data_IF_593028664329
#
_entry.id   IF_593028664329
#
_cell.length_a   1.000
_cell.length_b   1.000
_cell.length_c   1.000
_cell.angle_alpha   90.00
_cell.angle_beta   90.00
_cell.angle_gamma   90.00
#
_symmetry.space_group_name_H-M   'P 1'
#
loop_
_entity.id
_entity.type
_entity.pdbx_description
1 polymer ?
#
# COMPACT_ATOMS: atom_id res chain seq x y z
N UNK A 1 14.04 -0.38 -28.25
CA UNK A 1 14.47 0.91 -27.72
C UNK A 1 14.19 1.67 -29.07
N UNK A 2 13.27 2.37 -29.17
CA UNK A 2 12.81 3.07 -30.22
C UNK A 2 13.37 4.71 -29.70
N UNK A 3 13.41 5.45 -31.09
CA UNK A 3 13.78 6.67 -30.75
C UNK A 3 12.72 7.73 -29.91
N UNK A 4 11.23 7.40 -29.91
CA UNK A 4 10.79 7.54 -28.69
C UNK A 4 10.79 7.42 -27.75
N UNK A 5 11.44 6.31 -27.49
CA UNK A 5 11.47 5.61 -25.77
C UNK A 5 12.96 6.29 -25.56
N UNK A 6 14.02 6.22 -26.19
CA UNK A 6 14.83 6.96 -25.60
C UNK A 6 14.74 8.53 -25.65
N UNK A 7 13.99 9.35 -26.16
CA UNK A 7 14.00 10.78 -25.97
C UNK A 7 12.79 10.53 -24.66
N UNK A 8 11.59 10.07 -24.06
CA UNK A 8 11.00 10.17 -23.17
C UNK A 8 11.87 9.65 -22.22
N UNK A 9 12.91 8.86 -22.14
CA UNK A 9 14.07 7.77 -21.29
C UNK A 9 14.97 8.99 -20.81
N UNK A 10 15.29 9.84 -22.01
CA UNK A 10 16.49 11.31 -21.52
C UNK A 10 15.80 11.93 -20.82
N UNK A 11 14.19 12.79 -21.15
CA UNK A 11 13.34 13.62 -20.23
C UNK A 11 13.05 13.42 -19.36
N UNK A 12 12.68 11.87 -18.84
CA UNK A 12 12.80 10.91 -17.48
C UNK A 12 14.04 11.82 -16.33
N UNK A 13 15.33 11.17 -17.02
CA UNK A 13 16.50 11.19 -16.56
C UNK A 13 16.99 12.58 -16.45
N UNK A 14 16.63 13.90 -17.24
CA UNK A 14 16.82 14.72 -16.73
C UNK A 14 15.84 15.95 -15.85
N UNK A 15 15.20 15.42 -15.61
CA UNK A 15 13.66 15.68 -14.52
C UNK A 15 14.26 14.91 -13.40
N UNK A 16 15.36 13.68 -12.64
CA UNK A 16 15.58 13.62 -11.85
C UNK A 16 14.74 11.88 -11.60
N UNK A 17 13.72 11.80 -12.26
CA UNK A 17 12.41 10.69 -11.79
C UNK A 17 13.27 9.43 -11.91
N UNK A 18 13.43 8.55 -11.38
CA UNK A 18 13.03 7.18 -11.41
C UNK A 18 11.84 6.28 -11.70
N UNK A 19 12.01 5.29 -12.13
CA UNK A 19 10.96 5.30 -12.70
C UNK A 19 9.29 4.92 -11.94
N UNK A 20 9.79 4.85 -10.61
CA UNK A 20 9.07 4.60 -9.52
C UNK A 20 8.23 5.88 -9.20
N UNK A 21 8.81 6.96 -9.15
CA UNK A 21 8.70 8.15 -9.41
C UNK A 21 7.46 8.46 -10.32
N UNK A 22 8.09 8.33 -11.59
CA UNK A 22 7.40 8.36 -12.74
C UNK A 22 5.97 7.61 -12.46
N UNK A 23 5.98 6.05 -12.16
CA UNK A 23 4.71 5.65 -11.84
C UNK A 23 3.65 6.49 -10.97
N UNK A 24 4.35 6.57 -9.87
CA UNK A 24 3.76 7.35 -8.64
C UNK A 24 3.12 8.94 -9.16
N UNK A 25 3.47 9.63 -9.96
CA UNK A 25 3.07 10.87 -10.94
C UNK A 25 1.63 10.56 -11.74
N UNK A 26 2.32 9.87 -12.92
CA UNK A 26 1.33 9.58 -14.05
C UNK A 26 -0.19 8.16 -13.87
N UNK A 27 0.27 7.47 -12.41
CA UNK A 27 -0.45 6.17 -12.46
C UNK A 27 -0.25 5.37 -13.31
N UNK A 28 0.43 5.24 -14.37
CA UNK A 28 1.09 4.19 -14.87
C UNK A 28 1.89 3.44 -14.28
N UNK A 29 1.70 1.75 -13.94
CA UNK A 29 2.60 0.63 -13.39
C UNK A 29 3.74 0.73 -14.44
N UNK A 30 4.65 0.63 -13.64
CA UNK A 30 6.27 0.75 -14.20
C UNK A 30 6.39 -0.20 -15.23
N UNK A 31 6.17 -1.51 -15.32
CA UNK A 31 5.73 -2.14 -16.80
C UNK A 31 5.74 -1.50 -17.44
N UNK A 32 4.61 -0.65 -17.67
CA UNK A 32 4.43 -0.26 -18.96
C UNK A 32 5.34 1.12 -19.25
N UNK A 33 5.86 2.14 -18.29
CA UNK A 33 6.75 2.54 -18.11
C UNK A 33 7.98 2.31 -19.00
N UNK A 34 8.45 0.98 -18.77
CA UNK A 34 9.64 0.19 -19.07
C UNK A 34 9.13 0.40 -20.64
N UNK A 35 8.05 -0.44 -20.60
CA UNK A 35 7.35 -1.15 -22.30
C UNK A 35 7.47 0.24 -23.19
N UNK A 36 7.48 1.62 -22.70
CA UNK A 36 7.23 2.45 -23.62
C UNK A 36 8.66 3.40 -23.66
N UNK A 37 9.31 2.98 -22.99
CA UNK A 37 11.11 3.43 -23.32
C UNK A 37 11.56 2.51 -24.38
N UNK A 38 11.33 1.17 -24.06
CA UNK A 38 12.00 0.12 -25.23
C UNK A 38 11.21 -0.40 -26.05
N UNK A 39 10.07 0.76 -26.36
CA UNK A 39 9.08 0.50 -27.07
C UNK A 39 8.42 -0.67 -27.87
N UNK A 40 8.32 -1.57 -26.70
CA UNK A 40 7.62 -3.07 -26.41
C UNK A 40 6.35 -3.14 -26.50
N UNK A 41 5.26 -2.24 -27.70
CA UNK A 41 4.44 -1.97 -26.98
C UNK A 41 3.17 -3.74 -26.61
N UNK A 42 3.73 -4.77 -26.70
CA UNK A 42 3.20 -6.17 -27.21
C UNK A 42 2.32 -6.56 -25.66
N UNK A 43 3.39 -6.05 -24.78
CA UNK A 43 3.07 -5.93 -23.38
C UNK A 43 1.82 -5.08 -22.81
N UNK A 44 1.34 -4.58 -23.79
CA UNK A 44 -0.03 -3.27 -22.88
C UNK A 44 -1.07 -4.13 -22.79
N UNK A 45 -1.87 -3.25 -22.29
CA UNK A 45 -3.42 -3.79 -21.89
C UNK A 45 -4.37 -3.72 -22.95
N UNK A 46 -3.82 -3.45 -24.07
CA UNK A 46 -4.39 -3.14 -25.17
C UNK A 46 -3.94 -2.12 -26.06
N UNK A 47 -4.05 -2.24 -27.47
CA UNK A 47 -2.90 -1.10 -28.30
C UNK A 47 -3.55 0.33 -28.20
N UNK A 48 -4.95 0.36 -27.75
CA UNK A 48 -5.98 1.74 -27.51
C UNK A 48 -4.71 2.68 -26.44
N UNK A 49 -4.17 1.87 -25.23
CA UNK A 49 -3.21 2.65 -24.45
C UNK A 49 -2.09 3.55 -24.08
N UNK A 50 -1.38 2.86 -25.55
CA UNK A 50 -0.15 3.05 -25.92
C UNK A 50 -0.12 4.94 -26.19
N UNK A 51 -1.31 5.14 -26.90
CA UNK A 51 -0.85 6.85 -27.27
C UNK A 51 -1.19 7.50 -25.84
N UNK A 52 -2.14 6.99 -24.94
CA UNK A 52 -3.06 7.48 -23.95
C UNK A 52 -1.67 7.47 -22.64
N UNK A 53 -0.80 6.24 -22.75
CA UNK A 53 0.56 6.30 -21.68
C UNK A 53 1.59 7.26 -22.34
N UNK A 54 1.94 7.43 -23.55
CA UNK A 54 3.10 8.33 -24.15
C UNK A 54 2.46 9.75 -23.67
N UNK A 55 1.18 10.12 -23.72
CA UNK A 55 0.89 11.19 -23.76
C UNK A 55 1.17 11.36 -22.12
N UNK A 56 0.59 10.92 -21.53
CA UNK A 56 0.54 10.85 -19.72
C UNK A 56 2.21 10.72 -18.99
N UNK A 57 2.64 9.99 -19.72
CA UNK A 57 4.34 9.98 -19.57
C UNK A 57 4.86 11.62 -19.86
N UNK A 58 5.16 11.72 -21.32
CA UNK A 58 5.35 13.24 -21.96
C UNK A 58 4.75 14.78 -21.09
N UNK A 59 3.55 14.75 -20.55
CA UNK A 59 3.37 15.58 -19.86
C UNK A 59 3.93 15.63 -18.54
N UNK A 60 4.01 14.30 -17.74
CA UNK A 60 4.85 14.32 -16.83
C UNK A 60 6.25 14.73 -16.39
N UNK A 61 6.83 14.69 -17.61
CA UNK A 61 8.16 15.22 -18.09
C UNK A 61 8.31 16.44 -18.71
N UNK A 62 7.34 17.17 -18.62
CA UNK A 62 7.45 18.47 -19.24
C UNK A 62 7.47 18.66 -20.80
N UNK A 63 7.40 17.76 -21.45
CA UNK A 63 7.86 17.40 -23.30
C UNK A 63 5.88 17.99 -23.70
N UNK A 64 6.35 18.50 -24.92
CA UNK A 64 5.52 18.76 -25.59
C UNK A 64 4.69 18.37 -26.83
N UNK A 65 3.26 17.85 -25.55
CA UNK A 65 2.59 16.40 -26.51
C UNK A 65 2.60 16.79 -27.72
N UNK A 66 2.07 17.53 -28.53
CA UNK A 66 1.53 17.46 -29.62
C UNK A 66 2.62 17.62 -30.71
N UNK A 67 3.83 18.04 -30.41
CA UNK A 67 5.11 17.61 -31.27
C UNK A 67 5.48 16.65 -31.15
N UNK A 68 5.86 16.01 -29.97
CA UNK A 68 6.61 14.21 -29.60
C UNK A 68 5.41 13.21 -30.60
N UNK A 69 3.71 14.02 -30.31
CA UNK A 69 3.23 12.79 -31.02
C UNK A 69 3.13 12.78 -32.53
N UNK A 70 3.97 14.34 -33.68
CA UNK A 70 4.12 14.04 -34.75
C UNK A 70 4.52 13.80 -35.04
N UNK A 71 6.27 13.99 -34.63
CA UNK A 71 7.33 13.44 -34.43
C UNK A 71 7.49 11.89 -34.79
N UNK A 72 6.69 11.34 -33.48
CA UNK A 72 6.85 9.87 -33.97
C UNK A 72 5.86 9.06 -34.45
N UNK A 73 4.76 9.86 -34.75
CA UNK A 73 3.66 9.32 -35.56
C UNK A 73 3.94 7.11 -36.28
N UNK A 74 5.05 7.07 -36.44
CA UNK A 74 5.62 6.36 -37.27
C UNK A 74 5.74 5.03 -36.18
N UNK A 75 6.17 5.47 -35.21
CA UNK A 75 6.54 4.02 -34.18
C UNK A 75 4.81 3.90 -33.41
N UNK A 76 4.32 5.36 -32.87
CA UNK A 76 2.92 4.62 -32.08
C UNK A 76 2.27 4.10 -32.95
N UNK A 77 1.63 3.08 -32.59
CA UNK A 77 0.49 1.88 -32.99
C UNK A 77 -0.59 2.97 -33.35
N UNK A 78 -1.14 3.03 -35.05
CA UNK A 78 -2.30 3.72 -34.99
C UNK A 78 -3.38 2.78 -34.61
N UNK A 79 -4.59 3.78 -34.15
CA UNK A 79 -5.48 3.35 -33.67
C UNK A 79 -6.35 3.13 -34.64
N UNK A 80 -6.93 1.28 -34.94
CA UNK A 80 -8.12 1.19 -36.10
C UNK A 80 -8.81 2.15 -35.95
N UNK A 81 -9.37 3.21 -36.58
CA UNK A 81 -10.53 3.85 -36.35
C UNK A 81 -11.80 3.06 -37.29
N UNK A 82 -11.99 1.70 -36.01
CA UNK A 82 -13.29 0.87 -36.22
C UNK A 82 -14.32 1.68 -35.83
N UNK A 83 -14.76 2.16 -37.09
CA UNK A 83 -16.02 2.16 -36.77
C UNK A 83 -16.81 1.12 -36.23
N UNK A 84 -17.02 1.59 -35.34
CA UNK A 84 -18.42 0.88 -34.12
C UNK A 84 -19.71 1.06 -34.82
N UNK A 85 -19.69 0.14 -36.31
CA UNK A 85 -20.81 -0.35 -37.02
C UNK A 85 -21.65 -1.63 -36.56
N UNK A 86 -22.28 -1.98 -35.57
CA UNK A 86 -23.11 -2.96 -35.20
C UNK A 86 -21.95 -4.82 -35.09
N UNK A 87 -22.40 -4.94 -33.79
CA UNK A 87 -22.67 -6.24 -33.00
C UNK A 87 -22.72 -6.41 -31.60
N UNK A 88 -23.41 -6.24 -30.83
CA UNK A 88 -23.78 -6.55 -30.17
C UNK A 88 -24.93 -6.67 -29.87
N UNK A 89 -25.40 -7.93 -30.15
CA UNK A 89 -26.89 -8.69 -30.00
C UNK A 89 -27.73 -8.33 -28.75
N UNK A 90 -28.21 -7.45 -28.37
CA UNK A 90 -29.78 -7.74 -27.11
C UNK A 90 -29.66 -8.64 -26.01
N UNK A 91 -29.84 -7.47 -25.34
CA UNK A 91 -30.70 -7.56 -24.30
C UNK A 91 -31.87 -6.81 -23.87
N UNK A 92 -32.72 -6.64 -23.69
CA UNK A 92 -34.01 -5.48 -23.79
C UNK A 92 -33.87 -5.05 -22.43
N UNK A 93 -34.44 -3.74 -22.17
CA UNK A 93 -35.23 -2.87 -20.90
C UNK A 93 -33.59 -2.27 -19.95
N UNK A 94 -33.37 -0.91 -20.59
CA UNK A 94 -33.79 0.31 -19.88
C UNK A 94 -33.47 1.40 -20.53
N UNK A 95 -34.73 2.56 -20.37
CA UNK A 95 -34.90 3.56 -21.30
C UNK A 95 -33.82 4.59 -21.66
N UNK A 96 -33.92 4.77 -23.04
CA UNK A 96 -33.43 6.14 -23.54
C UNK A 96 -33.72 7.57 -22.97
N UNK A 97 -33.10 7.85 -22.41
CA UNK A 97 -32.72 9.58 -22.01
C UNK A 97 -31.79 10.18 -22.89
N UNK A 98 -31.93 10.85 -23.78
CA UNK A 98 -31.14 11.92 -24.99
C UNK A 98 -30.16 12.48 -23.74
N UNK A 99 -28.92 12.43 -23.62
CA UNK A 99 -28.40 13.66 -23.62
C UNK A 99 -28.06 14.59 -24.36
N UNK A 100 -28.71 15.54 -24.17
CA UNK A 100 -28.09 17.01 -25.21
C UNK A 100 -27.61 17.52 -23.96
N UNK A 101 -26.62 18.16 -24.53
CA UNK A 101 -25.48 19.12 -24.33
C UNK A 101 -25.91 19.67 -23.16
N UNK A 102 -24.96 19.65 -22.09
CA UNK A 102 -25.60 20.37 -20.60
C UNK A 102 -24.07 21.43 -20.98
N UNK A 103 -24.18 22.11 -21.59
CA UNK A 103 -23.30 23.24 -21.42
C UNK A 103 -24.06 24.15 -20.58
N UNK A 104 -25.41 24.78 -19.76
CA UNK A 104 -26.12 25.47 -19.16
C UNK A 104 -26.02 25.28 -17.87
N UNK A 105 -25.52 24.12 -16.90
CA UNK A 105 -25.73 23.36 -16.11
C UNK A 105 -24.90 24.10 -14.91
N UNK A 106 -23.45 23.92 -15.39
CA UNK A 106 -22.24 24.08 -15.14
C UNK A 106 -22.10 25.82 -14.45
N UNK A 107 -22.79 26.62 -15.34
CA UNK A 107 -22.99 28.43 -14.58
C UNK A 107 -24.23 28.98 -13.56
N UNK A 108 -24.98 27.27 -13.76
CA UNK A 108 -26.03 27.86 -12.22
C UNK A 108 -25.78 27.42 -10.79
N UNK A 109 -24.33 26.29 -11.23
CA UNK A 109 -23.95 25.77 -9.61
C UNK A 109 -23.93 26.88 -8.82
N UNK A 110 -22.98 27.65 -9.06
CA UNK A 110 -22.35 28.29 -7.93
C UNK A 110 -23.56 29.32 -7.75
N UNK A 111 -24.30 29.42 -7.92
CA UNK A 111 -25.43 30.46 -7.63
C UNK A 111 -26.24 29.60 -6.52
N UNK A 112 -26.65 28.32 -6.81
CA UNK A 112 -27.67 27.47 -6.06
C UNK A 112 -26.44 27.22 -4.58
N UNK A 113 -24.85 26.92 -4.26
CA UNK A 113 -24.75 27.09 -3.64
C UNK A 113 -24.33 27.97 -2.60
N UNK A 114 -24.06 29.31 -2.91
CA UNK A 114 -24.53 30.26 -2.82
C UNK A 114 -25.74 30.49 -1.72
N UNK A 115 -26.93 30.18 -2.29
CA UNK A 115 -28.06 30.82 -1.52
C UNK A 115 -28.77 29.62 -1.00
N UNK A 116 -28.00 28.04 -1.00
CA UNK A 116 -28.13 27.05 -0.05
C UNK A 116 -27.02 27.78 1.28
N UNK A 117 -25.77 28.28 1.22
CA UNK A 117 -25.24 28.79 2.11
C UNK A 117 -26.07 29.88 3.05
N UNK A 118 -26.72 30.93 2.15
CA UNK A 118 -27.61 32.11 2.69
C UNK A 118 -28.58 31.07 4.12
N UNK A 119 -29.18 29.93 3.34
CA UNK A 119 -30.06 29.82 4.25
C UNK A 119 -29.85 28.41 5.14
N UNK A 120 -28.30 28.29 5.29
CA UNK A 120 -27.39 27.81 6.20
C UNK A 120 -27.07 28.51 7.41
N UNK A 121 -26.86 29.39 6.94
CA UNK A 121 -26.70 30.83 7.99
C UNK A 121 -27.80 31.29 8.52
N UNK A 122 -29.22 31.32 7.86
CA UNK A 122 -30.32 31.90 8.41
C UNK A 122 -30.82 30.51 9.83
N UNK A 123 -30.66 29.82 8.86
CA UNK A 123 -31.13 28.49 10.43
C UNK A 123 -29.99 28.55 11.66
N UNK A 124 -28.41 28.63 11.35
CA UNK A 124 -28.02 28.68 12.34
C UNK A 124 -28.23 30.07 13.20
N UNK A 125 -28.71 31.28 12.72
CA UNK A 125 -28.73 32.29 13.20
C UNK A 125 -29.69 32.15 13.86
N UNK A 126 -30.88 31.12 13.69
CA UNK A 126 -32.09 30.58 14.57
C UNK A 126 -32.13 30.13 15.26
N UNK A 127 -30.62 29.17 15.30
CA UNK A 127 -30.80 28.02 16.13
C UNK A 127 -30.00 28.17 17.88
N UNK A 128 -29.08 29.85 17.26
CA UNK A 128 -28.19 30.33 18.00
C UNK A 128 -29.44 31.31 18.84
N UNK A 129 -30.26 31.71 18.27
CA UNK A 129 -31.76 32.42 18.83
C UNK A 129 -32.10 31.74 19.95
N UNK A 130 -32.41 30.54 19.50
CA UNK A 130 -32.98 29.43 20.56
C UNK A 130 -32.18 29.34 21.82
N UNK A 131 -31.07 29.28 21.96
CA UNK A 131 -30.09 28.61 22.54
C UNK A 131 -29.64 29.87 23.42
N UNK A 132 -29.81 31.03 22.82
CA UNK A 132 -30.00 31.99 23.73
C UNK A 132 -30.96 32.11 24.66
N UNK A 133 -32.19 31.92 24.41
CA UNK A 133 -33.44 31.72 24.87
C UNK A 133 -33.67 30.60 26.44
N UNK A 134 -32.22 29.81 26.23
CA UNK A 134 -32.08 28.78 27.53
C UNK A 134 -30.93 28.67 28.52
N UNK A 135 -30.79 29.84 28.90
CA UNK A 135 -29.77 29.36 30.25
C UNK A 135 -30.33 30.32 31.60
N UNK A 136 -30.56 29.49 32.24
CA UNK A 136 -30.44 29.85 33.53
C UNK A 136 -29.51 29.02 34.58
N UNK A 137 -27.98 29.38 35.12
CA UNK A 137 -28.04 29.23 36.27
C UNK A 137 -26.76 28.32 36.90
N UNK A 138 -25.65 28.94 37.38
CA UNK A 138 -24.71 28.16 38.19
C UNK A 138 -24.24 26.61 38.44
N UNK A 139 -22.82 26.64 38.45
CA UNK A 139 -21.65 26.57 39.22
C UNK A 139 -21.50 24.95 39.48
N UNK A 140 -19.81 24.78 39.73
CA UNK A 140 -18.88 24.87 40.01
C UNK A 140 -18.33 23.49 40.07
N UNK A 141 -16.70 23.76 40.09
CA UNK A 141 -15.69 22.89 40.48
C UNK A 141 -14.48 22.73 39.83
N UNK A 142 -13.76 23.75 40.63
CA UNK A 142 -12.33 23.29 41.48
C UNK A 142 -11.48 22.64 40.84
N UNK A 143 -10.32 22.45 40.29
CA UNK A 143 -9.40 21.81 39.75
C UNK A 143 -7.97 22.46 40.55
N UNK A 144 -8.05 21.65 41.73
CA UNK A 144 -7.25 21.20 43.17
C UNK A 144 -5.51 21.01 42.45
N UNK A 145 -4.95 22.00 42.52
CA UNK A 145 -3.12 22.19 42.74
C UNK A 145 -2.78 20.63 42.99
N UNK A 146 -1.84 19.92 42.23
CA UNK A 146 -0.75 19.08 42.70
C UNK A 146 0.23 19.41 42.60
N UNK A 147 1.19 20.01 43.72
CA UNK A 147 2.61 20.53 44.13
C UNK A 147 3.57 18.87 44.13
N UNK A 148 4.13 18.62 43.28
CA UNK A 148 5.34 17.61 43.01
C UNK A 148 6.44 17.78 43.75
N UNK A 149 6.68 17.88 44.57
CA UNK A 149 7.84 17.91 45.63
C UNK A 149 9.34 16.94 44.90
N UNK A 150 10.22 17.06 45.25
CA UNK A 150 11.57 17.02 43.97
C UNK A 150 12.22 16.24 45.26
N UNK A 151 12.36 15.18 45.13
CA UNK A 151 13.89 13.74 46.70
C UNK A 151 14.66 13.64 45.69
N UNK A 152 15.73 13.88 46.15
CA UNK A 152 17.23 13.24 45.48
C UNK A 152 17.40 12.07 46.25
N UNK A 153 18.11 10.99 45.03
CA UNK A 153 18.62 9.94 45.22
C UNK A 153 20.24 10.15 46.02
N UNK A 154 20.42 9.55 47.28
CA UNK A 154 21.29 8.72 47.71
C UNK A 154 21.92 7.72 48.15
N UNK A 155 23.23 7.29 48.14
CA UNK A 155 23.33 5.51 47.70
C UNK A 155 22.90 4.32 48.70
N UNK A 156 22.89 3.26 48.02
CA UNK A 156 23.21 2.23 49.22
C UNK A 156 24.00 1.16 48.84
N UNK A 157 25.39 1.08 49.22
CA UNK A 157 26.25 0.63 48.90
C UNK A 157 26.11 -1.51 49.54
N UNK A 158 26.99 -2.72 49.24
CA UNK A 158 25.89 -3.56 49.36
C UNK A 158 26.22 -4.13 50.31
N UNK A 159 25.19 -5.43 50.93
CA UNK A 159 25.61 -6.51 51.90
C UNK A 159 25.75 -7.67 50.57
N UNK A 160 27.28 -7.78 51.92
CA UNK A 160 27.46 -9.54 51.80
C UNK A 160 27.16 -10.40 53.07
N UNK A 161 26.41 -11.80 53.06
CA UNK A 161 26.68 -12.56 53.76
C UNK A 161 25.99 -13.48 53.52
N UNK A 162 26.44 -14.34 52.58
CA UNK A 162 27.00 -16.12 52.95
C UNK A 162 25.69 -17.12 53.24
N UNK A 163 26.22 -18.15 52.73
CA UNK A 163 25.46 -19.88 53.15
C UNK A 163 24.52 -19.96 52.44
N UNK A 164 23.88 -21.04 51.98
CA UNK A 164 24.54 -22.61 52.03
C UNK A 164 24.26 -23.21 50.77
N UNK A 165 24.46 -24.79 50.62
CA UNK A 165 24.61 -25.23 48.97
C UNK A 165 23.65 -26.07 49.04
N UNK A 166 23.49 -27.02 48.19
CA UNK A 166 22.42 -28.13 48.05
C UNK A 166 21.04 -28.13 47.83
N UNK A 167 20.04 -28.49 46.60
CA UNK A 167 19.85 -29.29 46.08
C UNK A 167 19.44 -29.84 44.69
N UNK A 168 19.73 -30.68 44.37
CA UNK A 168 18.88 -31.36 43.12
C UNK A 168 18.88 -31.19 41.77
N UNK A 169 19.91 -31.23 40.51
CA UNK A 169 20.26 -31.75 39.80
C UNK A 169 18.77 -32.67 39.27
N UNK A 170 18.15 -32.06 38.99
CA UNK A 170 16.85 -33.46 38.05
C UNK A 170 17.63 -33.05 36.64
N UNK A 171 17.50 -34.36 36.04
CA UNK A 171 18.05 -34.48 34.46
C UNK A 171 17.66 -33.71 33.81
N UNK A 172 18.09 -32.90 32.96
CA UNK A 172 17.55 -32.07 31.51
C UNK A 172 17.35 -33.05 30.80
N UNK A 173 16.05 -33.86 31.02
CA UNK A 173 15.43 -33.92 29.40
C UNK A 173 15.68 -33.91 28.23
N UNK A 174 17.07 -33.94 27.67
CA UNK A 174 16.90 -33.72 26.50
C UNK A 174 15.60 -34.03 25.54
N UNK A 175 14.86 -32.79 25.56
CA UNK A 175 13.98 -32.78 24.12
C UNK A 175 14.79 -32.16 23.12
N UNK A 176 14.21 -33.32 22.06
CA UNK A 176 15.29 -33.52 20.83
C UNK A 176 15.16 -32.14 19.80
N UNK A 177 16.19 -31.77 19.72
CA UNK A 177 16.60 -30.34 18.91
C UNK A 177 15.84 -30.30 17.72
N UNK A 178 14.56 -29.91 18.00
CA UNK A 178 14.18 -29.31 16.41
C UNK A 178 14.91 -28.71 15.67
N UNK A 179 14.88 -28.53 14.35
CA UNK A 179 15.95 -27.64 14.03
C UNK A 179 15.59 -26.22 14.30
N UNK A 180 16.70 -25.26 14.84
CA UNK A 180 16.10 -23.90 15.56
C UNK A 180 16.45 -23.21 13.82
N UNK A 181 14.83 -22.96 13.96
CA UNK A 181 15.40 -21.83 12.14
C UNK A 181 15.21 -20.50 12.73
N UNK A 182 16.14 -20.22 11.97
CA UNK A 182 16.40 -18.82 12.40
C UNK A 182 15.92 -17.58 11.69
N UNK A 183 14.87 -16.24 11.98
CA UNK A 183 14.79 -15.05 11.35
C UNK A 183 15.32 -14.38 11.85
N UNK A 184 15.72 -13.50 10.79
CA UNK A 184 16.38 -11.93 11.02
C UNK A 184 15.57 -11.04 11.59
N UNK A 185 16.32 -9.88 12.09
CA UNK A 185 15.60 -8.76 12.90
C UNK A 185 14.75 -7.66 11.26
N UNK A 186 15.08 -8.12 10.17
CA UNK A 186 14.69 -7.33 9.45
C UNK A 186 15.46 -6.31 8.95
N UNK A 187 15.42 -6.19 7.27
CA UNK A 187 15.95 -4.88 7.37
C UNK A 187 15.32 -3.76 6.24
N UNK A 188 14.87 -3.09 6.98
CA UNK A 188 13.60 -1.72 6.77
C UNK A 188 14.28 -1.08 5.28
N UNK A 189 13.69 -0.99 4.11
CA UNK A 189 13.68 0.35 2.84
C UNK A 189 12.82 0.53 2.81
N UNK A 190 11.79 1.98 2.78
CA UNK A 190 10.46 2.46 2.90
C UNK A 190 9.39 1.45 3.82
N UNK A 191 8.35 1.56 3.30
CA UNK A 191 7.33 -0.05 3.34
C UNK A 191 7.51 -0.82 3.50
N UNK A 192 9.24 -1.77 3.11
CA UNK A 192 9.38 -2.80 2.99
C UNK A 192 10.41 -3.87 3.69
N UNK A 193 10.14 -4.75 4.92
CA UNK A 193 11.02 -5.25 5.07
C UNK A 193 11.20 -6.68 4.95
N UNK A 194 12.87 -6.66 4.40
CA UNK A 194 13.57 -8.10 4.44
C UNK A 194 14.01 -8.97 5.07
N UNK A 195 13.22 -10.32 5.51
CA UNK A 195 13.77 -10.52 6.12
C UNK A 195 14.78 -12.36 5.76
N UNK A 196 15.86 -12.77 6.61
CA UNK A 196 16.64 -14.19 6.17
C UNK A 196 16.10 -14.98 6.87
N UNK A 197 15.58 -16.41 6.26
CA UNK A 197 15.20 -17.45 6.44
C UNK A 197 16.46 -18.18 6.72
N UNK A 198 16.67 -19.40 7.88
CA UNK A 198 18.09 -19.53 7.56
C UNK A 198 17.47 -21.16 8.67
N UNK A 199 18.66 -22.06 8.65
CA UNK A 199 18.59 -23.41 9.63
C UNK A 199 17.08 -24.33 9.36
N UNK A 200 16.60 -24.16 8.59
CA UNK A 200 15.62 -24.66 7.75
C UNK A 200 15.47 -24.88 6.07
N UNK A 201 14.89 -26.46 5.59
CA UNK A 201 15.09 -26.55 4.11
C UNK A 201 13.78 -26.05 4.05
N UNK A 202 12.60 -25.60 4.72
CA UNK A 202 11.40 -25.23 4.28
C UNK A 202 10.98 -23.80 4.46
N UNK A 203 9.50 -23.51 3.37
CA UNK A 203 9.31 -22.03 4.08
C UNK A 203 7.55 -22.15 3.90
N UNK A 204 7.32 -22.48 5.20
CA UNK A 204 5.59 -22.70 4.89
C UNK A 204 4.88 -21.21 5.88
N UNK A 205 4.34 -20.39 4.81
CA UNK A 205 3.61 -19.40 5.31
C UNK A 205 2.59 -19.37 5.65
N UNK A 206 2.24 -18.79 6.93
CA UNK A 206 0.34 -18.42 7.08
C UNK A 206 0.42 -17.26 7.61
N UNK A 207 -0.97 -16.97 7.37
CA UNK A 207 -1.45 -15.15 7.53
C UNK A 207 -2.84 -15.36 8.37
N UNK A 208 -2.64 -15.43 9.59
CA UNK A 208 -4.00 -15.24 10.37
C UNK A 208 -4.25 -13.95 10.20
N UNK A 209 -5.82 -14.01 9.79
CA UNK A 209 -6.04 -12.06 9.71
C UNK A 209 -7.33 -11.92 10.76
N UNK A 210 -6.82 -10.92 11.80
CA UNK A 210 -7.92 -10.99 12.82
C UNK A 210 -9.30 -9.48 12.61
N UNK A 211 -8.92 -9.38 10.90
CA UNK A 211 -10.03 -7.62 10.70
C UNK A 211 -9.57 -7.89 8.94
N UNK A 212 -10.49 -6.79 8.31
CA UNK A 212 -10.29 -6.96 7.19
C UNK A 212 -9.15 -6.19 6.35
N UNK A 213 -8.68 -6.88 5.82
CA UNK A 213 -6.90 -6.43 5.26
C UNK A 213 -6.93 -7.11 4.24
N UNK A 214 -6.28 -6.28 3.01
CA UNK A 214 -5.92 -6.85 1.80
C UNK A 214 -4.54 -7.90 2.12
N UNK A 215 -4.22 -9.34 1.70
CA UNK A 215 -3.40 -10.24 1.65
C UNK A 215 -2.81 -10.14 -0.10
N UNK A 216 -1.60 -10.53 -0.08
CA UNK A 216 -1.02 -10.76 -1.20
C UNK A 216 0.29 -11.68 -1.13
N UNK A 217 0.53 -12.66 -1.98
CA UNK A 217 2.16 -13.36 -2.16
C UNK A 217 2.46 -13.24 -3.30
N UNK A 218 3.50 -12.75 -3.49
CA UNK A 218 4.61 -12.87 -4.73
C UNK A 218 5.38 -13.70 -4.71
N UNK A 219 6.16 -14.20 -6.16
CA UNK A 219 7.52 -14.39 -6.44
C UNK A 219 8.22 -13.35 -6.45
N UNK A 220 9.85 -13.55 -7.04
CA UNK A 220 10.72 -12.83 -7.37
C UNK A 220 10.55 -12.11 -8.29
N UNK A 221 9.67 -13.06 -9.49
CA UNK A 221 9.35 -12.35 -10.63
C UNK A 221 8.10 -11.48 -10.50
N UNK A 222 7.44 -11.46 -9.67
CA UNK A 222 6.10 -10.88 -9.36
C UNK A 222 4.69 -11.43 -9.84
N UNK A 223 5.52 -12.62 -10.00
CA UNK A 223 4.01 -12.98 -10.19
C UNK A 223 3.16 -13.64 -8.82
N UNK A 224 2.06 -13.09 -8.91
CA UNK A 224 0.77 -14.10 -8.12
C UNK A 224 0.79 -14.97 -7.84
N UNK A 225 0.96 -15.22 -5.76
CA UNK A 225 1.37 -16.55 -6.07
C UNK A 225 -0.21 -17.30 -5.15
N UNK A 226 -1.17 -16.41 -4.68
CA UNK A 226 -2.55 -16.33 -4.27
C UNK A 226 -3.02 -15.21 -4.69
N UNK A 227 -4.80 -15.42 -4.44
CA UNK A 227 -5.57 -14.60 -5.17
C UNK A 227 -5.46 -13.62 -4.40
N UNK A 228 -4.82 -12.50 -4.88
CA UNK A 228 -4.54 -11.00 -4.31
C UNK A 228 -6.43 -10.32 -3.93
N UNK A 229 -6.63 -10.41 -2.91
CA UNK A 229 -8.09 -9.76 -3.02
C UNK A 229 -7.99 -9.45 -1.10
N UNK A 230 -9.09 -8.65 -0.84
CA UNK A 230 -9.35 -8.41 0.85
C UNK A 230 -9.44 -9.73 1.55
N UNK A 231 -9.05 -10.26 2.21
CA UNK A 231 -9.58 -10.93 3.66
C UNK A 231 -10.70 -10.53 4.79
N UNK A 232 -11.33 -11.34 5.22
CA UNK A 232 -12.35 -11.07 6.34
C UNK A 232 -11.55 -11.77 7.46
N UNK A 233 -11.87 -10.76 9.16
CA UNK A 233 -11.56 -11.29 9.76
C UNK A 233 -11.79 -13.19 10.36
N UNK A 234 -11.25 -13.58 10.75
CA UNK A 234 -10.76 -15.45 10.80
C UNK A 234 -10.34 -15.77 9.54
N UNK A 235 -10.41 -15.60 8.42
CA UNK A 235 -9.75 -16.21 7.56
C UNK A 235 -8.77 -16.28 7.44
N UNK A 236 -7.13 -17.45 7.31
CA UNK A 236 -6.12 -17.72 7.29
C UNK A 236 -5.87 -18.41 5.88
N UNK A 237 -4.53 -17.57 5.14
CA UNK A 237 -3.82 -17.83 4.13
C UNK A 237 -3.05 -18.95 4.72
N UNK A 238 -2.16 -19.81 3.38
CA UNK A 238 -1.50 -20.70 3.62
C UNK A 238 -0.99 -20.77 2.50
N UNK A 239 0.66 -20.61 1.89
CA UNK A 239 1.07 -20.31 0.91
C UNK A 239 2.32 -21.45 1.62
N UNK A 240 3.13 -22.47 0.23
CA UNK A 240 4.25 -23.10 0.79
C UNK A 240 5.61 -22.49 -0.40
N UNK A 241 6.14 -21.73 0.27
CA UNK A 241 7.33 -20.87 -0.57
C UNK A 241 8.46 -21.73 -0.64
N UNK A 242 8.47 -22.72 -0.47
CA UNK A 242 9.89 -23.40 -0.33
C UNK A 242 10.33 -23.85 -1.28
N UNK A 243 9.45 -24.00 -2.55
CA UNK A 243 10.32 -24.21 -3.85
C UNK A 243 10.58 -22.91 -4.69
N UNK A 244 10.19 -21.95 -3.96
CA UNK A 244 10.56 -20.61 -4.42
C UNK A 244 11.88 -19.78 -4.11
N UNK A 245 12.01 -20.32 -2.71
CA UNK A 245 12.92 -19.52 -1.88
C UNK A 245 12.77 -18.01 -1.46
N UNK A 246 11.81 -17.81 -1.81
CA UNK A 246 11.89 -16.35 -1.71
C UNK A 246 10.09 -16.52 -1.48
N UNK A 247 9.27 -15.21 -0.83
CA UNK A 247 8.34 -14.74 -0.93
C UNK A 247 8.24 -13.05 -0.59
N UNK A 248 7.29 -12.18 -1.43
CA UNK A 248 7.12 -11.28 -0.91
C UNK A 248 5.46 -10.86 -0.94
N UNK A 249 5.19 -10.69 0.50
CA UNK A 249 3.87 -10.82 1.15
C UNK A 249 3.27 -9.06 1.13
N UNK A 250 2.39 -8.87 0.86
CA UNK A 250 1.75 -7.70 0.78
C UNK A 250 0.65 -7.52 2.23
N UNK A 251 0.63 -6.69 3.12
CA UNK A 251 -0.62 -6.46 3.91
C UNK A 251 -0.89 -5.35 3.90
N UNK A 252 -2.47 -5.04 3.57
CA UNK A 252 -3.06 -3.72 3.60
C UNK A 252 -2.99 -2.95 4.75
N UNK A 253 -3.62 -3.86 5.36
CA UNK A 253 -3.50 -3.18 7.05
C UNK A 253 -2.79 -4.24 8.14
N UNK A 254 -1.63 -4.37 8.34
CA UNK A 254 -0.80 -5.29 9.49
C UNK A 254 -1.10 -5.30 10.70
N UNK A 255 -1.68 -4.94 11.10
CA UNK A 255 -2.12 -4.48 13.02
C UNK A 255 -3.30 -5.58 12.85
N UNK A 256 -4.00 -6.20 11.47
CA UNK A 256 -4.91 -7.27 11.94
C UNK A 256 -4.40 -8.05 10.90
N UNK A 257 -3.07 -8.62 10.74
CA UNK A 257 -2.53 -9.54 10.38
C UNK A 257 -1.38 -10.48 10.84
N UNK A 258 -1.73 -11.59 11.31
CA UNK A 258 -0.06 -12.27 11.49
C UNK A 258 0.38 -12.95 10.74
N UNK A 259 1.53 -12.99 11.10
CA UNK A 259 2.32 -13.77 9.56
C UNK A 259 3.26 -14.59 10.33
N UNK A 260 3.28 -15.84 9.60
CA UNK A 260 3.77 -17.15 10.60
C UNK A 260 4.35 -18.05 9.48
N UNK A 261 5.84 -18.15 10.40
CA UNK A 261 7.11 -19.36 9.17
C UNK A 261 7.64 -20.35 9.87
N UNK A 262 6.89 -21.31 9.06
CA UNK A 262 6.87 -22.95 10.11
C UNK A 262 6.45 -22.76 10.88
N UNK A 263 5.39 -22.18 11.13
CA UNK A 263 4.28 -21.83 13.17
C UNK A 263 5.62 -21.32 13.67
N UNK A 264 6.28 -20.56 13.05
CA UNK A 264 7.00 -19.23 14.25
C UNK A 264 6.58 -18.11 13.82
N UNK A 265 5.96 -17.02 15.00
CA UNK A 265 5.50 -15.66 14.88
C UNK A 265 6.36 -14.63 14.35
N UNK A 266 6.13 -13.92 12.78
CA UNK A 266 7.43 -13.29 12.30
C UNK A 266 7.55 -11.98 13.26
N UNK A 267 7.93 -11.21 13.64
CA UNK A 267 8.28 -10.07 14.53
C UNK A 267 7.98 -8.97 13.58
N UNK A 268 7.47 -8.29 13.43
CA UNK A 268 7.24 -6.72 12.51
C UNK A 268 8.71 -6.26 12.77
N UNK A 269 9.22 -5.58 11.84
CA UNK A 269 10.15 -4.77 12.21
C UNK A 269 10.43 -3.39 12.71
N UNK A 270 8.95 -3.18 11.79
CA UNK A 270 8.38 -2.07 12.42
C UNK A 270 6.87 -1.79 12.14
N UNK A 271 6.39 -0.83 13.12
CA UNK A 271 4.57 -0.73 13.05
C UNK A 271 3.98 0.20 11.97
N UNK A 272 3.58 -0.35 11.41
CA UNK A 272 3.11 0.80 9.71
C UNK A 272 2.05 -0.11 9.53
N UNK A 273 1.08 0.88 9.29
CA UNK A 273 -0.45 0.27 8.59
C UNK A 273 -0.01 -0.30 7.44
N UNK A 274 0.16 -0.21 6.68
CA UNK A 274 0.75 -0.92 5.24
C UNK A 274 1.78 -1.04 5.21
N UNK A 275 2.41 -2.60 4.76
CA UNK A 275 3.70 -2.92 4.96
C UNK A 275 3.77 -4.10 3.50
N UNK A 276 5.24 -4.13 3.08
CA UNK A 276 5.83 -5.60 2.22
C UNK A 276 6.24 -6.24 3.09
N UNK A 277 6.67 -7.47 2.81
CA UNK A 277 7.44 -8.17 3.85
C UNK A 277 8.39 -9.22 3.19
N UNK A 278 9.40 -9.52 2.34
CA UNK A 278 10.40 -9.82 1.56
C UNK A 278 10.81 -11.11 2.77
N UNK A 279 10.45 -12.58 2.60
CA UNK A 279 11.32 -13.26 3.23
C UNK A 279 12.44 -13.97 2.43
N UNK A 280 13.23 -14.46 2.35
CA UNK A 280 14.10 -15.40 1.70
C UNK A 280 14.63 -16.34 2.66
N UNK A 281 14.74 -17.63 1.91
CA UNK A 281 15.32 -18.94 2.30
C UNK A 281 16.95 -19.27 1.98
N UNK A 282 17.91 -19.16 2.89
CA UNK A 282 19.17 -19.15 2.96
C UNK A 282 19.30 -20.42 3.11
N UNK A 283 19.93 -21.10 1.54
CA UNK A 283 20.11 -22.58 1.93
C UNK A 283 21.49 -22.59 2.14
N UNK A 284 21.66 -23.68 3.25
CA UNK A 284 22.83 -24.08 3.94
C UNK A 284 23.96 -24.78 2.88
N UNK A 285 25.00 -24.05 2.28
CA UNK A 285 25.79 -25.25 1.66
C UNK A 285 26.19 -26.07 2.63
N UNK A 286 25.70 -27.50 2.12
CA UNK A 286 26.31 -28.42 2.50
C UNK A 286 27.80 -29.00 1.90
#
# INVERSE_FOLDING_TARGET
>A
MTELGARLKEARLSKGYSLDDLQEITKIQKRYLVAIEEGNYSIMPGSFYVRAFIKQYAEAVGLEIEELLEEFKQEIPNQPKEEVAQSISQSPTRRKLNSRSTSRLLETMPKIIVALFIIVILVAIWFLYQQKAKQPGEEEENNSEIEYQQQEPTPVEPVEEEEQPEETEQPVQEEPEQPTQTISSGTIDGETTTYELSGTDTMNIRIEVSGDTWVGIRDEAGSEQIEDRVYKAGEVVEFDATANAYARIRLGDSTVAKVFINDVELQYAQNITTQNIIITLQQEEQ
#
